data_IF_903969456229
#
_entry.id   IF_903969456229
#
_cell.length_a   1.000
_cell.length_b   1.000
_cell.length_c   1.000
_cell.angle_alpha   90.00
_cell.angle_beta   90.00
_cell.angle_gamma   90.00
#
_symmetry.space_group_name_H-M   'P 1'
#
loop_
_entity.id
_entity.type
_entity.pdbx_description
1 polymer ?
#
# COMPACT_ATOMS: atom_id res chain seq x y z
N UNK A 1 6.13 10.06 -27.15
CA UNK A 1 6.63 9.17 -26.20
C UNK A 1 6.46 7.84 -26.50
N UNK A 2 8.02 7.40 -26.03
CA UNK A 2 7.80 5.81 -26.04
C UNK A 2 6.75 5.39 -25.19
N UNK A 3 5.42 4.69 -25.14
CA UNK A 3 4.95 3.74 -24.04
C UNK A 3 5.49 2.75 -23.66
N UNK A 4 5.68 2.64 -22.28
CA UNK A 4 6.12 1.50 -21.80
C UNK A 4 5.79 0.31 -22.04
N UNK A 5 6.04 -0.61 -22.74
CA UNK A 5 5.40 -1.83 -22.81
C UNK A 5 5.38 -2.89 -21.82
N UNK A 6 4.19 -2.80 -21.04
CA UNK A 6 4.15 -3.35 -19.45
C UNK A 6 4.26 -4.82 -19.85
N UNK A 7 3.82 -5.63 -21.34
CA UNK A 7 4.09 -7.06 -21.46
C UNK A 7 5.14 -7.55 -21.50
N UNK A 8 6.06 -6.37 -22.00
CA UNK A 8 7.56 -7.21 -22.34
C UNK A 8 8.57 -6.69 -21.31
N UNK A 9 8.43 -5.76 -20.48
CA UNK A 9 9.31 -4.90 -19.30
C UNK A 9 9.82 -6.10 -18.63
N UNK A 10 11.19 -5.66 -17.88
CA UNK A 10 11.38 -6.76 -16.97
C UNK A 10 10.56 -6.69 -15.55
N UNK A 11 9.80 -7.17 -14.94
CA UNK A 11 9.49 -7.25 -13.78
C UNK A 11 10.58 -7.12 -12.64
N UNK A 12 11.46 -7.13 -12.72
CA UNK A 12 12.68 -6.54 -11.27
C UNK A 12 12.76 -5.63 -11.35
N UNK A 13 13.08 -5.06 -12.91
CA UNK A 13 13.28 -3.40 -13.12
C UNK A 13 11.96 -2.81 -12.20
N UNK A 14 10.53 -3.05 -12.92
CA UNK A 14 9.35 -2.55 -12.55
C UNK A 14 9.60 -2.56 -10.72
N UNK A 15 9.82 -3.88 -10.11
CA UNK A 15 10.00 -3.67 -8.62
C UNK A 15 10.74 -2.60 -8.17
N UNK A 16 12.17 -2.42 -8.85
CA UNK A 16 13.15 -1.12 -8.35
C UNK A 16 12.69 -0.02 -8.51
N UNK A 17 11.68 0.34 -9.79
CA UNK A 17 11.27 1.98 -9.52
C UNK A 17 10.19 2.13 -8.60
N UNK A 18 9.06 0.67 -8.63
CA UNK A 18 8.24 0.71 -7.52
C UNK A 18 8.31 1.15 -6.17
N UNK A 19 9.39 0.27 -5.83
CA UNK A 19 10.24 0.26 -4.52
C UNK A 19 10.92 1.60 -3.86
N UNK A 20 11.79 2.02 -5.30
CA UNK A 20 12.27 3.30 -4.84
C UNK A 20 10.88 4.59 -4.70
N UNK A 21 9.98 4.70 -5.55
CA UNK A 21 8.91 5.48 -5.68
C UNK A 21 8.32 5.63 -3.64
N UNK A 22 7.98 4.12 -3.17
CA UNK A 22 7.34 4.02 -2.40
C UNK A 22 7.83 4.45 -1.35
N UNK A 23 9.31 4.00 -1.27
CA UNK A 23 9.81 4.50 -0.20
C UNK A 23 10.09 5.83 -0.21
N UNK A 24 10.15 6.72 -1.09
CA UNK A 24 10.44 8.20 -1.05
C UNK A 24 9.35 8.86 -0.43
N UNK A 25 8.07 8.67 -0.72
CA UNK A 25 6.72 8.61 -0.29
C UNK A 25 6.55 8.26 1.30
N UNK A 26 6.42 7.02 1.60
CA UNK A 26 7.33 7.03 2.86
C UNK A 26 8.18 8.00 3.89
N UNK A 27 9.01 7.81 3.60
CA UNK A 27 10.24 8.63 4.21
C UNK A 27 9.60 9.79 3.94
N UNK A 28 8.93 10.78 2.75
CA UNK A 28 8.53 12.00 3.10
C UNK A 28 6.96 12.03 4.26
N UNK A 29 6.43 11.19 4.01
CA UNK A 29 5.04 11.00 4.95
C UNK A 29 5.64 11.20 6.48
N UNK A 30 6.52 10.00 6.86
CA UNK A 30 7.14 9.95 7.91
C UNK A 30 7.76 11.32 8.76
N UNK A 31 8.76 12.15 7.72
CA UNK A 31 8.88 13.52 8.07
C UNK A 31 7.55 14.22 8.42
N UNK A 32 6.94 14.63 7.72
CA UNK A 32 5.33 15.49 8.07
C UNK A 32 4.53 14.74 9.26
N UNK A 33 4.77 13.60 9.41
CA UNK A 33 4.24 12.96 10.93
C UNK A 33 4.64 13.55 12.05
N UNK A 34 6.55 13.75 11.78
CA UNK A 34 7.38 14.21 12.97
C UNK A 34 7.12 15.20 13.35
N UNK A 35 7.06 16.22 12.32
CA UNK A 35 7.41 17.70 12.20
C UNK A 35 5.58 18.78 13.16
N UNK A 36 4.43 17.49 12.93
CA UNK A 36 3.10 18.05 13.28
C UNK A 36 3.46 17.67 14.73
N UNK A 37 3.83 16.59 15.31
CA UNK A 37 3.93 16.02 16.97
C UNK A 37 4.73 16.76 17.47
N UNK A 38 6.04 17.62 16.73
CA UNK A 38 6.75 18.48 17.92
C UNK A 38 5.96 19.87 18.04
N UNK A 39 5.04 20.50 16.98
CA UNK A 39 4.34 21.88 17.21
C UNK A 39 3.20 21.35 18.49
N UNK A 40 2.82 20.24 19.06
CA UNK A 40 1.58 20.90 19.45
C UNK A 40 2.09 20.49 21.16
N UNK A 41 3.35 20.45 21.45
CA UNK A 41 3.49 20.31 23.22
C UNK A 41 4.16 22.01 24.29
N UNK A 42 3.95 23.09 23.29
CA UNK A 42 4.00 24.14 24.13
C UNK A 42 3.20 24.96 24.10
N UNK A 43 1.95 24.97 24.32
CA UNK A 43 0.84 25.49 25.37
C UNK A 43 0.00 24.61 26.38
N UNK A 44 -0.03 25.22 27.55
CA UNK A 44 -0.48 25.11 28.89
C UNK A 44 -2.03 25.79 28.99
N UNK A 45 -3.26 25.50 28.30
CA UNK A 45 -4.57 26.02 28.76
C UNK A 45 -5.57 25.47 27.82
N UNK A 46 -6.25 24.24 27.70
CA UNK A 46 -7.74 24.09 27.49
C UNK A 46 -7.58 22.78 27.17
N UNK A 47 -8.72 22.17 27.66
CA UNK A 47 -9.28 20.84 27.32
C UNK A 47 -9.79 20.46 25.93
N UNK A 48 -8.53 20.42 24.93
CA UNK A 48 -8.36 19.77 23.80
C UNK A 48 -8.88 18.24 23.52
N UNK A 49 -9.86 17.96 22.91
CA UNK A 49 -9.97 16.46 23.03
C UNK A 49 -8.72 15.87 22.37
N UNK A 50 -7.98 15.22 22.85
CA UNK A 50 -6.62 14.88 22.59
C UNK A 50 -6.85 13.56 21.20
N UNK A 51 -6.88 14.25 19.96
CA UNK A 51 -6.79 13.57 18.75
C UNK A 51 -6.43 12.25 18.90
N UNK A 52 -6.71 11.29 19.13
CA UNK A 52 -6.20 10.02 19.27
C UNK A 52 -5.98 9.49 17.86
N UNK A 53 -4.60 9.18 17.36
CA UNK A 53 -3.94 8.73 15.88
C UNK A 53 -5.05 7.73 15.41
N UNK A 54 -5.58 8.24 14.67
CA UNK A 54 -6.54 7.03 14.48
C UNK A 54 -5.43 6.03 12.97
N UNK A 55 -5.29 5.40 13.87
CA UNK A 55 -4.62 3.74 12.80
C UNK A 55 -5.27 3.32 12.80
N UNK A 56 -4.64 2.56 11.41
CA UNK A 56 -5.38 2.10 10.33
C UNK A 56 -4.87 0.73 10.54
N UNK A 57 -5.87 -0.70 10.17
CA UNK A 57 -5.66 -2.08 10.68
C UNK A 57 -3.78 -2.45 9.52
N UNK A 58 -3.82 -1.24 8.37
CA UNK A 58 -2.57 -0.99 8.03
C UNK A 58 -1.47 -1.01 8.78
N UNK A 59 -1.70 0.02 10.13
CA UNK A 59 -0.12 0.11 10.87
C UNK A 59 0.23 -1.36 11.32
N UNK A 60 1.34 -1.41 11.27
CA UNK A 60 1.98 -2.70 12.40
C UNK A 60 2.26 -2.01 13.70
N UNK A 61 3.03 -2.69 14.84
CA UNK A 61 3.35 -2.01 16.32
C UNK A 61 4.68 -1.94 15.85
N UNK A 62 5.54 -2.07 14.73
CA UNK A 62 6.96 -1.61 14.80
C UNK A 62 7.20 -1.22 13.17
N UNK A 63 8.11 -0.69 12.61
CA UNK A 63 8.48 -0.84 11.15
C UNK A 63 9.02 -2.18 10.90
N UNK A 64 8.83 -2.70 9.66
CA UNK A 64 9.06 -4.18 9.20
C UNK A 64 10.85 -3.95 8.94
N UNK A 65 11.49 -5.15 9.21
CA UNK A 65 13.51 -5.10 9.38
C UNK A 65 13.98 -5.09 7.42
N UNK A 66 12.58 -5.83 6.76
CA UNK A 66 12.68 -5.80 5.56
C UNK A 66 12.36 -4.75 4.63
N UNK A 67 13.58 -4.05 3.83
CA UNK A 67 13.00 -3.23 3.10
C UNK A 67 12.04 -3.14 1.99
N UNK A 68 11.57 -2.31 1.60
CA UNK A 68 10.18 -2.42 0.52
C UNK A 68 10.61 -3.46 -0.88
N UNK A 69 12.09 -3.23 -1.49
CA UNK A 69 12.55 -3.97 -2.73
C UNK A 69 12.90 -5.34 -2.61
N UNK A 70 13.29 -5.78 -1.29
CA UNK A 70 13.28 -6.87 -0.43
C UNK A 70 12.43 -7.79 0.00
N UNK A 71 10.92 -7.16 0.27
CA UNK A 71 9.72 -7.67 0.20
C UNK A 71 9.14 -7.74 -0.93
N UNK A 72 9.03 -6.91 -1.82
CA UNK A 72 8.55 -7.51 -3.39
C UNK A 72 9.00 -7.98 -4.13
N UNK A 73 10.70 -8.61 -3.54
CA UNK A 73 11.45 -9.21 -4.53
C UNK A 73 10.78 -10.42 -3.88
N UNK A 74 10.31 -11.03 -2.14
CA UNK A 74 10.08 -11.94 -1.69
C UNK A 74 8.44 -12.23 -2.16
N UNK A 75 7.49 -11.41 -2.77
CA UNK A 75 6.60 -12.06 -3.09
C UNK A 75 6.43 -12.51 -4.49
N UNK A 76 6.99 -11.46 -5.48
CA UNK A 76 7.33 -12.17 -6.65
C UNK A 76 7.88 -13.61 -6.89
N UNK A 77 9.07 -13.84 -5.84
CA UNK A 77 9.79 -15.16 -5.75
C UNK A 77 8.65 -16.34 -5.25
N UNK A 78 7.64 -15.76 -4.49
CA UNK A 78 6.50 -17.17 -3.77
C UNK A 78 5.47 -16.77 -3.56
N UNK A 79 4.77 -16.00 -4.69
CA UNK A 79 3.70 -15.66 -5.30
C UNK A 79 3.47 -14.85 -6.62
N UNK A 80 4.36 -15.18 -7.62
CA UNK A 80 4.47 -15.09 -9.10
C UNK A 80 3.13 -14.22 -9.16
N UNK A 81 3.28 -12.85 -10.21
CA UNK A 81 2.42 -12.41 -10.61
C UNK A 81 2.92 -11.17 -11.76
N UNK A 82 2.23 -10.13 -12.30
CA UNK A 82 2.25 -9.69 -13.56
C UNK A 82 3.23 -8.33 -13.42
N UNK A 83 3.48 -7.70 -13.95
CA UNK A 83 3.97 -5.74 -13.90
C UNK A 83 2.44 -5.13 -13.64
N UNK A 84 1.07 -5.35 -14.06
CA UNK A 84 0.06 -4.87 -13.79
C UNK A 84 -0.20 -4.57 -12.68
N UNK A 85 0.33 -6.06 -12.34
CA UNK A 85 -0.11 -6.36 -10.52
C UNK A 85 0.59 -5.69 -9.56
N UNK A 86 1.63 -5.42 -9.49
CA UNK A 86 2.79 -4.29 -9.30
C UNK A 86 2.06 -2.89 -9.03
N UNK A 87 1.69 -2.56 -10.42
CA UNK A 87 1.70 -1.13 -10.94
C UNK A 87 0.08 -0.37 -10.24
N UNK A 88 -0.56 -1.48 -10.03
CA UNK A 88 -1.85 -1.79 -9.35
C UNK A 88 -1.83 -0.85 -8.41
N UNK A 89 -0.84 -1.10 -7.42
CA UNK A 89 -0.79 -0.55 -6.39
C UNK A 89 -0.69 0.99 -5.89
N UNK A 90 0.10 1.69 -7.11
CA UNK A 90 -0.10 3.03 -7.33
C UNK A 90 -1.69 3.61 -7.54
N UNK A 91 -2.03 2.74 -8.57
CA UNK A 91 -3.45 3.61 -8.72
C UNK A 91 -4.47 2.92 -7.51
N UNK A 92 -4.49 2.21 -7.10
CA UNK A 92 -5.25 1.77 -5.46
C UNK A 92 -4.74 2.96 -4.37
N UNK A 93 -3.66 3.17 -4.34
CA UNK A 93 -2.97 3.79 -2.98
C UNK A 93 -3.80 5.08 -3.94
N UNK A 94 -3.77 5.76 -4.33
CA UNK A 94 -4.27 7.11 -4.73
C UNK A 94 -5.84 7.14 -4.97
N UNK A 95 -6.66 6.02 -5.34
CA UNK A 95 -8.19 5.78 -5.05
C UNK A 95 -8.11 5.88 -3.62
N UNK A 96 -7.13 5.21 -2.77
CA UNK A 96 -7.56 5.36 -1.10
C UNK A 96 -7.40 6.26 -0.45
N UNK A 97 -6.88 7.24 -1.16
CA UNK A 97 -6.30 8.85 -0.80
C UNK A 97 -7.55 9.84 -1.08
N UNK A 98 -7.53 9.55 -1.97
CA UNK A 98 -8.64 10.42 -2.84
C UNK A 98 -10.43 9.50 -2.22
N UNK A 99 -10.69 8.35 -1.40
CA UNK A 99 -11.76 7.65 -0.98
C UNK A 99 -11.75 8.56 0.38
N UNK A 100 -10.82 8.37 1.04
CA UNK A 100 -10.42 8.52 2.51
C UNK A 100 -10.69 10.14 2.97
N UNK A 101 -10.24 11.39 1.93
CA UNK A 101 -10.56 12.49 1.47
C UNK A 101 -12.19 12.54 1.69
N UNK A 102 -12.91 11.46 0.88
CA UNK A 102 -14.45 12.16 0.59
C UNK A 102 -14.98 11.43 1.74
N UNK A 103 -14.70 10.74 2.39
CA UNK A 103 -15.42 10.18 3.89
C UNK A 103 -15.38 10.47 4.51
N UNK A 104 -13.99 11.48 4.86
CA UNK A 104 -13.52 10.94 6.74
C UNK A 104 -13.01 12.75 6.86
N UNK A 105 -12.96 13.14 5.35
CA UNK A 105 -12.31 14.75 4.97
C UNK A 105 -10.93 14.48 5.41
N UNK A 106 -9.95 13.30 5.59
CA UNK A 106 -8.77 13.48 5.73
C UNK A 106 -7.94 12.26 4.85
N UNK A 107 -6.95 13.23 4.50
CA UNK A 107 -6.02 11.56 3.44
C UNK A 107 -5.63 10.92 4.19
N UNK A 108 -5.20 9.54 3.31
CA UNK A 108 -5.15 7.92 3.86
C UNK A 108 -3.91 8.41 4.03
N UNK A 109 -3.07 7.98 4.90
CA UNK A 109 -1.29 8.62 5.10
C UNK A 109 -0.70 7.07 4.75
N UNK A 110 -0.09 6.67 3.93
CA UNK A 110 1.09 6.22 3.74
C UNK A 110 2.41 6.21 4.32
N UNK A 111 3.04 5.17 5.11
CA UNK A 111 3.77 5.75 5.94
C UNK A 111 4.21 4.11 6.34
N UNK A 112 5.96 4.39 6.74
CA UNK A 112 6.72 3.33 7.00
C UNK A 112 6.24 2.28 7.88
N UNK A 113 4.84 2.34 8.60
CA UNK A 113 4.30 1.80 9.95
C UNK A 113 3.45 0.45 8.61
N UNK A 114 2.91 0.95 7.58
CA UNK A 114 1.89 0.65 7.04
C UNK A 114 2.07 -0.10 5.79
N UNK A 115 3.21 0.33 5.15
CA UNK A 115 3.45 0.53 3.48
C UNK A 115 3.66 -1.44 3.54
N UNK A 116 4.39 -2.39 4.08
CA UNK A 116 4.71 -3.63 3.87
C UNK A 116 3.21 -4.21 3.56
N UNK A 117 2.15 -4.00 4.58
CA UNK A 117 0.75 -4.77 4.98
C UNK A 117 0.11 -4.04 3.73
N UNK A 118 0.23 -2.82 2.92
CA UNK A 118 -0.62 -2.69 2.22
C UNK A 118 -0.12 -2.76 0.87
N UNK A 119 1.49 -3.63 0.67
CA UNK A 119 1.28 -4.01 -0.65
C UNK A 119 1.31 -5.25 -0.42
N UNK A 120 1.10 -6.23 0.25
CA UNK A 120 0.73 -7.33 0.52
C UNK A 120 -0.77 -7.90 0.31
N UNK A 121 -1.41 -6.85 0.90
CA UNK A 121 -2.86 -7.20 0.54
C UNK A 121 -3.39 -6.53 -0.79
N UNK A 122 -2.65 -5.39 -1.05
CA UNK A 122 -2.90 -5.08 -2.57
C UNK A 122 -2.17 -5.44 -3.82
N UNK A 123 -1.33 -6.27 -3.65
CA UNK A 123 -0.87 -7.44 -4.65
C UNK A 123 -1.93 -8.26 -4.92
N UNK A 124 -2.31 -9.28 -3.12
CA UNK A 124 -3.40 -10.35 -3.66
C UNK A 124 -4.80 -10.07 -4.20
N UNK A 125 -5.10 -9.02 -3.64
CA UNK A 125 -6.09 -8.39 -4.29
C UNK A 125 -5.99 -7.78 -5.87
N UNK A 126 -5.03 -7.54 -6.01
CA UNK A 126 -4.77 -6.84 -7.66
C UNK A 126 -4.72 -8.54 -8.34
N UNK A 127 -4.13 -9.61 -8.05
CA UNK A 127 -4.10 -11.19 -8.41
C UNK A 127 -5.13 -11.48 -8.92
N UNK A 128 -6.02 -11.56 -7.76
CA UNK A 128 -7.62 -12.16 -7.60
C UNK A 128 -8.34 -11.69 -8.39
N UNK A 129 -7.98 -10.21 -8.81
CA UNK A 129 -8.60 -9.37 -9.79
C UNK A 129 -8.65 -9.49 -11.48
N UNK A 130 -7.11 -10.05 -11.64
CA UNK A 130 -6.84 -9.82 -12.93
C UNK A 130 -6.21 -11.26 -13.64
N UNK A 131 -5.73 -12.02 -12.43
CA UNK A 131 -4.99 -13.11 -13.09
C UNK A 131 -6.50 -14.41 -12.98
N UNK A 132 -6.28 -14.97 -13.60
CA UNK A 132 -7.24 -16.34 -13.85
C UNK A 132 -6.45 -17.71 -13.19
N UNK A 133 -5.41 -17.34 -12.73
CA UNK A 133 -4.36 -18.07 -11.77
C UNK A 133 -4.28 -17.74 -10.83
N UNK A 134 -4.91 -17.61 -9.67
CA UNK A 134 -4.45 -16.94 -8.18
C UNK A 134 -3.88 -17.61 -7.11
N UNK A 135 -3.47 -17.57 -5.96
CA UNK A 135 -3.22 -18.32 -4.74
C UNK A 135 -3.88 -17.89 -3.75
N UNK A 136 -3.98 -18.82 -2.73
CA UNK A 136 -4.72 -18.70 -1.69
C UNK A 136 -4.30 -17.60 -0.23
N UNK A 137 -5.07 -17.06 0.21
CA UNK A 137 -4.77 -16.20 1.38
C UNK A 137 -3.73 -16.84 2.24
N UNK A 138 -4.33 -18.17 2.64
CA UNK A 138 -3.13 -18.34 3.35
C UNK A 138 -1.51 -18.58 2.94
N UNK A 139 -1.63 -18.77 1.46
CA UNK A 139 -0.54 -18.64 1.07
C UNK A 139 0.40 -16.96 0.90
N UNK A 140 -0.75 -16.11 0.66
CA UNK A 140 -0.23 -14.42 0.63
C UNK A 140 0.11 -14.09 2.38
N UNK A 141 -0.33 -14.69 2.88
CA UNK A 141 -0.13 -14.51 4.35
C UNK A 141 0.96 -15.31 5.09
N UNK A 142 1.36 -16.40 4.90
CA UNK A 142 2.44 -17.23 4.86
C UNK A 142 4.19 -15.87 4.30
N UNK A 143 3.47 -15.53 3.29
CA UNK A 143 4.73 -14.97 2.38
C UNK A 143 4.95 -13.33 2.65
N UNK A 144 3.49 -13.41 3.29
CA UNK A 144 3.54 -11.40 4.02
C UNK A 144 3.96 -11.83 5.68
N UNK A 145 4.50 -12.91 5.67
CA UNK A 145 4.50 -12.63 7.40
C UNK A 145 3.39 -12.87 8.54
N UNK A 146 2.29 -12.81 7.92
CA UNK A 146 1.13 -12.43 8.89
C UNK A 146 0.05 -13.64 9.38
N UNK A 147 -0.76 -13.64 10.66
CA UNK A 147 -1.68 -14.23 10.43
C UNK A 147 -2.32 -14.93 9.13
N UNK A 148 -3.01 -15.75 8.94
CA UNK A 148 -4.28 -15.88 7.66
C UNK A 148 -5.54 -14.58 8.11
N UNK A 149 -5.82 -14.83 8.99
CA UNK A 149 -7.25 -14.01 9.98
C UNK A 149 -6.60 -12.26 9.61
N UNK A 150 -5.22 -12.29 10.24
CA UNK A 150 -5.14 -10.88 9.43
C UNK A 150 -5.16 -10.12 8.66
N UNK A 151 -4.70 -11.60 7.38
CA UNK A 151 -4.52 -10.92 6.05
C UNK A 151 -5.92 -10.72 5.12
N UNK A 152 -7.11 -11.40 5.66
CA UNK A 152 -7.95 -11.71 5.31
C UNK A 152 -8.78 -10.18 5.45
N UNK A 153 -8.19 -9.76 6.69
CA UNK A 153 -9.25 -8.46 7.39
C UNK A 153 -8.40 -7.45 6.87
N UNK A 154 -7.32 -7.20 6.27
CA UNK A 154 -6.55 -6.60 5.67
C UNK A 154 -6.73 -6.19 4.26
N UNK A 155 -7.51 -7.66 3.54
CA UNK A 155 -8.06 -7.77 2.49
C UNK A 155 -9.48 -6.89 2.60
N UNK A 156 -10.89 -6.96 3.73
CA UNK A 156 -11.66 -6.57 3.14
C UNK A 156 -11.41 -5.24 3.29
N UNK A 157 -10.38 -4.78 4.22
CA UNK A 157 -10.13 -3.50 4.30
C UNK A 157 -9.83 -2.76 2.77
N UNK A 158 -8.72 -3.02 2.57
CA UNK A 158 -8.33 -2.78 1.28
C UNK A 158 -9.30 -2.21 0.03
N UNK A 159 -10.34 -3.08 -0.16
CA UNK A 159 -11.23 -3.23 -0.88
C UNK A 159 -12.42 -2.01 -0.40
N UNK A 160 -12.50 -1.77 0.53
CA UNK A 160 -13.54 -0.99 1.30
C UNK A 160 -12.72 0.44 1.02
N UNK A 161 -11.25 0.85 1.03
CA UNK A 161 -11.02 2.05 1.14
C UNK A 161 -10.79 1.96 -0.23
N UNK A 162 -10.66 1.10 -1.57
CA UNK A 162 -11.10 1.17 -2.98
C UNK A 162 -12.74 1.48 -3.44
N UNK A 163 -13.62 1.21 -2.24
CA UNK A 163 -14.74 1.43 -2.73
C UNK A 163 -14.79 0.33 -3.68
N UNK A 164 -14.65 -1.24 -3.85
CA UNK A 164 -14.32 -2.24 -4.54
C UNK A 164 -14.18 -1.77 -5.94
N UNK A 165 -13.95 -0.46 -6.28
CA UNK A 165 -13.36 -0.12 -7.72
C UNK A 165 -11.61 -0.54 -7.82
N UNK A 166 -12.18 -2.04 -8.52
CA UNK A 166 -10.64 -2.77 -8.98
C UNK A 166 -10.19 -2.62 -10.28
N UNK A 167 -11.46 -2.26 -11.04
CA UNK A 167 -11.34 -2.29 -12.68
C UNK A 167 -9.99 -1.12 -13.00
N UNK A 168 -8.95 -1.26 -13.80
CA UNK A 168 -7.73 -0.18 -14.06
C UNK A 168 -7.78 -0.48 -15.80
N UNK A 169 -8.13 0.04 -16.24
CA UNK A 169 -7.85 -0.05 -17.96
C UNK A 169 -6.45 0.45 -18.16
N UNK A 170 -5.62 0.03 -19.39
CA UNK A 170 -4.53 0.10 -19.84
C UNK A 170 -4.38 1.65 -19.82
N UNK A 171 -4.99 2.53 -20.38
CA UNK A 171 -4.71 3.31 -20.31
C UNK A 171 -4.55 4.41 -19.15
N UNK A 172 -5.44 3.98 -17.78
CA UNK A 172 -5.33 4.48 -16.44
C UNK A 172 -3.65 4.22 -16.48
N UNK A 173 -3.78 3.26 -16.28
CA UNK A 173 -2.36 2.40 -16.22
C UNK A 173 -0.88 3.01 -16.09
N UNK A 174 -1.04 3.12 -17.65
CA UNK A 174 -0.05 3.95 -18.44
C UNK A 174 0.51 4.60 -17.70
N UNK A 175 -0.78 6.18 -17.51
CA UNK A 175 -0.35 7.25 -16.44
C UNK A 175 0.56 7.22 -15.20
N UNK A 176 0.76 5.96 -14.52
CA UNK A 176 1.22 5.89 -13.42
C UNK A 176 2.85 5.01 -13.98
#
# INVERSE_FOLDING_TARGET
>A
MHTLDLANFPVTDTLKMLASLLEKITSANDQLKSHNINHTETSPSTVSVASTPSFTRFHARSVPSIDIHSYLSRILKYCPTTNECFLSLLVYFDRMSKNAIATTGKPFSIDSFNIHRLIIAGIMVSSKFFSDVFFTNSRYAKVGGLPVSELNQLELEFLVLNDFRLAITVEELQKY
#
